data_IF_434460253755
#
_entry.id   IF_434460253755
#
_cell.length_a   1.000
_cell.length_b   1.000
_cell.length_c   1.000
_cell.angle_alpha   90.00
_cell.angle_beta   90.00
_cell.angle_gamma   90.00
#
_symmetry.space_group_name_H-M   'P 1'
#
loop_
_entity.id
_entity.type
_entity.pdbx_description
1 polymer ?
#
# COMPACT_ATOMS: atom_id res chain seq x y z
N UNK A 1 89.37 4.38 6.81
CA UNK A 1 88.98 3.59 8.15
C UNK A 1 87.63 4.30 8.27
N UNK A 2 86.62 5.14 7.34
CA UNK A 2 85.52 5.76 7.66
C UNK A 2 84.32 4.93 7.26
N UNK A 3 84.47 4.01 6.08
CA UNK A 3 83.05 3.64 5.27
C UNK A 3 82.14 2.51 5.51
N UNK A 4 82.93 1.90 6.42
CA UNK A 4 82.20 0.87 7.90
C UNK A 4 81.41 0.97 8.71
N UNK A 5 81.24 2.50 8.74
CA UNK A 5 80.40 3.22 10.06
C UNK A 5 79.40 3.96 9.55
N UNK A 6 79.27 3.77 8.34
CA UNK A 6 78.15 4.90 7.44
C UNK A 6 77.09 3.08 6.82
N UNK A 7 77.54 2.27 6.58
CA UNK A 7 77.01 0.62 6.39
C UNK A 7 76.08 0.35 7.36
N UNK A 8 76.29 0.35 8.82
CA UNK A 8 75.72 0.15 9.97
C UNK A 8 74.37 1.09 10.26
N UNK A 9 75.18 2.28 10.09
CA UNK A 9 73.91 3.51 10.30
C UNK A 9 73.07 3.11 9.33
N UNK A 10 73.14 3.30 7.80
CA UNK A 10 71.88 3.00 6.47
C UNK A 10 71.06 1.85 6.89
N UNK A 11 71.74 0.38 7.50
CA UNK A 11 71.03 -0.75 7.64
C UNK A 11 70.48 -0.68 9.37
N UNK A 12 70.45 -0.07 9.94
CA UNK A 12 70.20 0.18 10.98
C UNK A 12 68.57 1.53 10.87
N UNK A 13 68.88 2.16 10.01
CA UNK A 13 67.64 3.40 9.53
C UNK A 13 66.55 2.59 8.57
N UNK A 14 67.15 1.47 7.75
CA UNK A 14 66.15 1.08 6.82
C UNK A 14 65.42 -0.46 7.79
N UNK A 15 66.09 -1.03 8.67
CA UNK A 15 65.51 -1.76 9.63
C UNK A 15 64.24 -1.17 10.54
N UNK A 16 64.46 0.00 11.12
CA UNK A 16 63.77 0.99 11.72
C UNK A 16 62.42 1.33 10.68
N UNK A 17 62.96 1.28 9.78
CA UNK A 17 61.66 2.27 8.59
C UNK A 17 61.09 1.00 8.11
N UNK A 18 61.21 -0.32 7.89
CA UNK A 18 60.57 -1.71 7.65
C UNK A 18 59.68 -1.79 9.29
N UNK A 19 60.24 -1.83 10.33
CA UNK A 19 59.10 -2.22 11.45
C UNK A 19 58.25 -0.64 11.45
N UNK A 20 58.90 0.21 10.94
CA UNK A 20 57.60 1.46 10.80
C UNK A 20 56.13 1.01 9.58
N UNK A 21 56.47 0.62 8.67
CA UNK A 21 55.98 0.13 7.44
C UNK A 21 55.30 -0.91 8.16
N UNK A 22 55.78 -1.96 8.87
CA UNK A 22 54.86 -3.06 9.46
C UNK A 22 54.18 -3.01 10.34
N UNK A 23 54.24 -1.75 11.59
CA UNK A 23 53.26 -1.65 12.56
C UNK A 23 52.24 -0.56 11.37
N UNK A 24 52.24 -0.05 10.42
CA UNK A 24 51.27 0.97 10.02
C UNK A 24 50.40 -0.27 9.29
N UNK A 25 50.99 -1.45 8.89
CA UNK A 25 50.30 -2.28 7.78
C UNK A 25 49.12 -3.06 9.07
N UNK A 26 49.94 -2.99 10.27
CA UNK A 26 48.69 -3.80 10.94
C UNK A 26 48.04 -3.59 11.83
N UNK A 27 48.51 -1.94 11.70
CA UNK A 27 47.05 -1.03 12.01
C UNK A 27 46.12 -0.93 10.85
N UNK A 28 46.58 -0.94 9.97
CA UNK A 28 45.60 -0.69 8.75
C UNK A 28 45.09 -2.00 8.45
N UNK A 29 45.42 -2.79 8.84
CA UNK A 29 44.70 -4.09 8.90
C UNK A 29 43.84 -4.45 10.02
N UNK A 30 44.24 -3.90 10.74
CA UNK A 30 43.45 -3.95 12.27
C UNK A 30 42.05 -3.23 12.23
N UNK A 31 42.32 -1.77 11.38
CA UNK A 31 41.04 -0.73 11.35
C UNK A 31 40.19 -1.91 10.52
N UNK A 32 40.77 -2.38 9.08
CA UNK A 32 39.89 -2.85 8.33
C UNK A 32 39.38 -4.39 8.92
N UNK A 33 39.91 -4.77 10.08
CA UNK A 33 39.05 -6.21 10.65
C UNK A 33 38.02 -5.72 11.55
N UNK A 34 38.42 -4.20 11.95
CA UNK A 34 37.22 -3.85 13.03
C UNK A 34 35.83 -3.08 12.38
N UNK A 35 36.26 -2.90 11.24
CA UNK A 35 35.04 -2.30 10.40
C UNK A 35 34.08 -3.46 9.52
N UNK A 36 34.65 -4.35 9.28
CA UNK A 36 34.41 -5.81 8.51
C UNK A 36 33.54 -6.25 9.95
N UNK A 37 33.86 -6.71 10.88
CA UNK A 37 33.16 -6.98 11.97
C UNK A 37 32.50 -6.39 12.50
N UNK A 38 32.19 -4.62 12.31
CA UNK A 38 30.88 -4.13 12.98
C UNK A 38 30.14 -4.09 11.76
N UNK A 39 30.29 -4.58 10.45
CA UNK A 39 29.17 -4.40 9.68
C UNK A 39 28.22 -5.99 9.85
N UNK A 40 29.01 -7.18 9.90
CA UNK A 40 28.96 -8.20 10.42
C UNK A 40 28.27 -8.28 11.64
N UNK A 41 28.66 -7.90 12.33
CA UNK A 41 28.01 -7.76 13.49
C UNK A 41 26.19 -7.00 13.92
N UNK A 42 26.43 -5.86 12.98
CA UNK A 42 25.35 -5.45 12.55
C UNK A 42 24.06 -5.75 11.88
N UNK A 43 24.52 -6.68 10.66
CA UNK A 43 23.99 -7.38 9.76
C UNK A 43 23.28 -8.68 10.24
N UNK A 44 23.97 -9.68 11.11
CA UNK A 44 23.53 -10.65 12.40
C UNK A 44 22.48 -9.94 13.05
N UNK A 45 22.40 -8.84 13.65
CA UNK A 45 22.01 -8.55 15.00
C UNK A 45 20.34 -7.59 13.76
N UNK A 46 20.36 -7.47 13.06
CA UNK A 46 18.95 -6.68 11.66
C UNK A 46 18.18 -8.18 11.83
N UNK A 47 19.16 -9.17 11.24
CA UNK A 47 18.64 -10.46 10.44
C UNK A 47 17.56 -11.57 11.96
N UNK A 48 18.10 -11.65 13.91
CA UNK A 48 17.83 -11.94 14.70
C UNK A 48 17.17 -10.87 15.57
N UNK A 49 16.62 -9.74 15.05
CA UNK A 49 15.86 -8.92 15.13
C UNK A 49 14.68 -9.11 14.45
N UNK A 50 14.81 -9.05 12.93
CA UNK A 50 13.65 -9.32 12.14
C UNK A 50 12.88 -10.89 12.30
N UNK A 51 13.83 -11.82 12.62
CA UNK A 51 13.27 -13.39 12.80
C UNK A 51 12.46 -13.12 14.36
N UNK A 52 12.61 -12.56 15.21
CA UNK A 52 12.36 -12.24 16.60
C UNK A 52 11.00 -11.62 16.28
N UNK A 53 10.70 -10.55 15.66
CA UNK A 53 9.70 -9.90 15.16
C UNK A 53 8.71 -10.66 14.38
N UNK A 54 8.98 -11.33 13.28
CA UNK A 54 8.54 -12.43 12.46
C UNK A 54 7.76 -13.60 13.63
N UNK A 55 8.46 -13.89 14.45
CA UNK A 55 7.77 -15.05 15.67
C UNK A 55 7.06 -14.27 16.26
N UNK A 56 7.01 -12.86 16.95
CA UNK A 56 6.16 -12.63 17.64
C UNK A 56 4.69 -12.30 17.16
N UNK A 57 4.79 -11.76 15.77
CA UNK A 57 3.66 -11.64 15.08
C UNK A 57 2.91 -12.96 15.10
N UNK A 58 3.66 -14.00 14.32
CA UNK A 58 3.13 -15.35 13.96
C UNK A 58 2.22 -15.63 15.51
N UNK A 59 3.24 -15.99 16.43
CA UNK A 59 2.80 -16.40 17.73
C UNK A 59 1.18 -15.12 18.18
N UNK A 60 1.52 -14.20 18.06
CA UNK A 60 0.33 -13.26 18.15
C UNK A 60 -1.19 -14.06 17.39
N UNK A 61 -1.29 -14.17 16.42
CA UNK A 61 -2.09 -15.23 15.36
C UNK A 61 -2.68 -16.47 15.24
N UNK A 62 -1.46 -16.89 16.00
CA UNK A 62 -1.98 -18.47 16.79
C UNK A 62 -2.42 -18.51 17.83
N UNK A 63 -1.76 -17.08 18.87
CA UNK A 63 -2.98 -16.95 20.26
C UNK A 63 -4.12 -16.39 19.44
N UNK A 64 -4.22 -16.15 19.09
CA UNK A 64 -5.51 -15.66 18.14
C UNK A 64 -6.85 -16.72 17.74
N UNK A 65 -5.96 -17.49 16.97
CA UNK A 65 -6.78 -18.71 16.38
C UNK A 65 -7.12 -19.94 16.76
N UNK A 66 -6.47 -19.60 18.65
CA UNK A 66 -6.87 -21.35 19.71
C UNK A 66 -7.58 -20.14 20.41
N UNK A 67 -8.23 -18.41 20.61
CA UNK A 67 -8.92 -18.18 21.81
C UNK A 67 -8.64 -17.66 22.46
N UNK A 68 -7.41 -17.98 22.82
CA UNK A 68 -6.03 -17.41 24.26
C UNK A 68 -6.10 -15.83 24.80
N UNK A 69 -6.56 -15.20 23.63
CA UNK A 69 -6.49 -13.21 23.76
C UNK A 69 -7.24 -12.71 23.47
N UNK A 70 -7.61 -12.05 24.20
CA UNK A 70 -8.91 -10.92 23.59
C UNK A 70 -8.12 -9.64 22.48
N UNK A 71 -8.81 -9.57 21.27
CA UNK A 71 -8.46 -8.89 20.33
C UNK A 71 -8.75 -7.38 20.67
N UNK A 72 -7.65 -6.19 20.93
CA UNK A 72 -8.47 -5.14 20.69
C UNK A 72 -7.60 -4.05 19.89
N UNK A 73 -8.13 -3.31 19.32
CA UNK A 73 -7.73 -2.24 18.50
C UNK A 73 -5.87 -2.25 18.70
N UNK A 74 -5.75 -1.90 19.67
CA UNK A 74 -4.47 -1.95 20.27
C UNK A 74 -3.24 -2.64 20.25
N UNK A 75 -3.60 -3.56 20.32
CA UNK A 75 -3.09 -4.86 20.34
C UNK A 75 -2.77 -5.03 18.49
N UNK A 76 -3.74 -4.84 18.01
CA UNK A 76 -3.54 -5.82 16.43
C UNK A 76 -2.36 -3.89 15.71
N UNK A 77 -2.99 -2.98 16.27
CA UNK A 77 -2.04 -1.80 16.10
C UNK A 77 -0.63 -1.99 16.14
N UNK A 78 -0.27 -2.43 17.95
CA UNK A 78 1.11 -2.81 17.95
C UNK A 78 1.78 -4.27 16.91
N UNK A 79 1.29 -4.84 16.78
CA UNK A 79 1.63 -6.28 16.18
C UNK A 79 2.04 -5.74 14.60
N UNK A 80 0.76 -4.52 14.00
CA UNK A 80 0.60 -4.31 12.83
C UNK A 80 2.35 -3.27 12.61
N UNK A 81 2.40 -2.47 13.51
CA UNK A 81 3.58 -1.99 13.47
C UNK A 81 4.68 -2.87 13.01
N UNK A 82 4.70 -3.74 14.28
CA UNK A 82 6.06 -4.53 14.12
C UNK A 82 6.34 -5.56 12.74
N UNK A 83 5.34 -5.79 12.14
CA UNK A 83 5.01 -6.44 11.22
C UNK A 83 5.82 -5.20 9.82
N UNK A 84 5.05 -4.38 9.66
CA UNK A 84 5.40 -2.79 8.65
C UNK A 84 6.84 -3.06 8.89
N UNK A 85 7.15 -2.54 10.14
CA UNK A 85 8.67 -2.25 10.60
C UNK A 85 9.80 -3.34 9.64
N UNK A 86 9.14 -4.49 9.59
CA UNK A 86 10.34 -5.55 8.91
C UNK A 86 9.65 -5.87 7.55
N UNK A 87 8.39 -5.18 7.15
CA UNK A 87 7.60 -6.11 5.87
C UNK A 87 8.58 -6.55 4.88
N UNK A 88 8.36 -7.60 4.27
CA UNK A 88 9.35 -7.71 2.90
C UNK A 88 7.91 -8.33 1.87
N UNK A 89 8.27 -8.57 0.40
CA UNK A 89 6.91 -9.32 -0.50
C UNK A 89 7.01 -10.58 0.41
N UNK A 90 7.52 -11.10 0.89
CA UNK A 90 7.85 -12.79 1.23
C UNK A 90 6.30 -12.90 2.58
N UNK A 91 6.36 -11.55 3.29
CA UNK A 91 5.32 -11.90 4.41
C UNK A 91 4.24 -11.72 3.96
N UNK A 92 3.66 -11.96 2.86
CA UNK A 92 2.04 -12.22 2.16
C UNK A 92 1.35 -12.27 3.02
N UNK A 93 1.54 -13.76 3.79
CA UNK A 93 0.88 -14.45 4.59
C UNK A 93 0.34 -13.81 5.50
N UNK A 94 1.48 -13.45 6.12
CA UNK A 94 1.53 -12.66 7.73
C UNK A 94 0.25 -11.70 7.33
N UNK A 95 0.91 -10.82 6.39
CA UNK A 95 0.02 -9.26 5.79
C UNK A 95 -1.88 -9.38 5.63
N UNK A 96 -1.54 -11.10 5.09
CA UNK A 96 -3.10 -11.39 4.79
C UNK A 96 -3.78 -11.44 6.19
N UNK A 97 -2.89 -12.27 7.10
CA UNK A 97 -3.32 -12.32 8.36
C UNK A 97 -3.84 -11.17 9.27
N UNK A 98 -2.94 -10.07 9.12
CA UNK A 98 -2.91 -8.57 9.85
C UNK A 98 -4.14 -8.64 8.78
N UNK A 99 -4.67 -7.74 7.51
CA UNK A 99 -5.37 -7.36 7.15
C UNK A 99 -6.96 -8.59 7.63
N UNK A 100 -7.22 -9.48 7.78
CA UNK A 100 -8.59 -10.22 7.87
C UNK A 100 -8.71 -10.41 9.82
N UNK A 101 -7.67 -10.01 9.94
CA UNK A 101 -7.63 -9.00 11.80
C UNK A 101 -8.31 -8.05 12.03
N UNK A 102 -7.49 -7.07 10.94
CA UNK A 102 -8.30 -5.55 11.33
C UNK A 102 -9.88 -5.79 10.76
N UNK A 103 -10.17 -6.07 9.80
CA UNK A 103 -11.55 -6.55 9.17
C UNK A 103 -12.30 -6.85 10.18
N UNK A 104 -11.20 -7.95 10.84
CA UNK A 104 -12.49 -8.90 11.69
C UNK A 104 -13.05 -7.98 13.09
N UNK A 105 -11.79 -6.85 13.36
CA UNK A 105 -12.19 -6.09 14.83
C UNK A 105 -13.10 -5.20 14.08
N UNK A 106 -13.49 -5.06 12.94
CA UNK A 106 -14.45 -3.70 12.24
C UNK A 106 -16.15 -4.14 12.57
N UNK A 107 -16.16 -5.23 12.59
CA UNK A 107 -17.67 -6.37 12.50
C UNK A 107 -18.08 -7.11 13.60
N UNK A 108 -17.20 -6.65 14.95
CA UNK A 108 -17.41 -7.10 16.26
C UNK A 108 -18.80 -6.30 16.66
N UNK A 109 -19.89 -6.56 17.30
CA UNK A 109 -21.25 -5.94 17.66
C UNK A 109 -20.73 -5.23 19.01
N UNK A 110 -21.36 -4.03 19.53
CA UNK A 110 -21.50 -3.23 20.85
C UNK A 110 -19.97 -3.39 21.36
N UNK A 111 -18.91 -3.24 21.07
CA UNK A 111 -17.67 -3.12 21.62
C UNK A 111 -16.78 -2.72 21.01
N UNK A 112 -16.79 -0.71 21.03
CA UNK A 112 -16.49 0.26 20.67
C UNK A 112 -14.73 -0.04 20.69
N UNK A 113 -14.16 -0.49 21.68
CA UNK A 113 -13.01 -0.39 22.18
C UNK A 113 -12.45 -1.54 21.46
N UNK A 114 -12.94 -2.62 20.71
CA UNK A 114 -12.38 -3.39 19.45
C UNK A 114 -12.11 -2.78 18.34
N UNK A 115 -12.83 -2.08 18.22
CA UNK A 115 -12.70 -1.69 16.72
C UNK A 115 -11.57 -0.63 16.21
N UNK A 116 -11.22 -1.47 15.50
CA UNK A 116 -9.77 -0.91 14.89
C UNK A 116 -9.55 1.02 14.74
N UNK A 117 -10.93 1.28 13.87
CA UNK A 117 -10.90 2.92 13.64
C UNK A 117 -11.00 3.71 14.70
N UNK A 118 -11.26 2.95 16.11
CA UNK A 118 -11.32 4.11 17.35
C UNK A 118 -10.15 4.16 17.65
N UNK A 119 -9.14 3.74 17.20
CA UNK A 119 -7.55 4.11 17.45
C UNK A 119 -7.54 5.86 16.91
N UNK A 120 -8.14 5.96 16.14
CA UNK A 120 -8.64 7.41 15.19
C UNK A 120 -9.00 8.54 16.30
N UNK A 121 -9.89 7.79 17.32
CA UNK A 121 -10.56 9.16 17.96
C UNK A 121 -9.37 9.24 19.06
N UNK A 122 -8.13 8.84 19.50
CA UNK A 122 -7.41 8.57 20.64
C UNK A 122 -6.44 9.90 20.20
N UNK A 123 -6.14 10.80 20.82
CA UNK A 123 -4.97 12.18 20.34
C UNK A 123 -3.96 11.41 20.29
N UNK A 124 -3.45 10.06 20.87
CA UNK A 124 -1.66 10.00 20.92
C UNK A 124 -1.93 8.71 19.83
N UNK A 125 -2.67 8.22 19.15
CA UNK A 125 -2.62 7.11 18.33
C UNK A 125 -3.27 7.98 16.77
N UNK A 126 -4.40 8.92 17.07
CA UNK A 126 -4.84 9.24 15.35
C UNK A 126 -3.33 9.31 14.33
N UNK A 127 -2.50 10.20 14.87
CA UNK A 127 -1.30 10.61 13.54
C UNK A 127 -0.86 8.89 13.44
N UNK A 128 -0.29 8.24 14.09
CA UNK A 128 0.09 6.89 13.75
C UNK A 128 -0.66 5.95 13.65
N UNK A 129 -1.57 5.86 14.13
CA UNK A 129 -2.68 5.35 12.94
C UNK A 129 -2.98 5.21 12.07
N UNK A 130 -3.09 6.81 11.49
CA UNK A 130 -3.29 7.67 10.18
C UNK A 130 -1.80 6.95 9.35
N UNK A 131 -0.89 7.59 9.56
CA UNK A 131 -0.03 6.57 8.93
C UNK A 131 0.01 5.75 8.66
N UNK A 132 -0.16 4.82 9.67
CA UNK A 132 -0.18 3.13 9.50
C UNK A 132 -1.10 2.51 8.74
N UNK A 133 -2.73 2.91 8.71
CA UNK A 133 -3.59 2.03 7.76
C UNK A 133 -3.31 2.96 6.08
N UNK A 134 -2.33 4.47 6.05
CA UNK A 134 -1.70 4.57 4.92
C UNK A 134 -1.08 3.15 4.89
N UNK A 135 0.20 3.06 5.45
CA UNK A 135 0.86 2.21 4.54
C UNK A 135 0.21 0.94 4.75
N UNK A 136 -0.62 0.04 5.10
CA UNK A 136 -1.57 -1.10 4.91
C UNK A 136 -1.97 -0.79 3.37
N UNK A 137 -2.70 -0.02 3.21
CA UNK A 137 -3.88 0.27 2.76
C UNK A 137 -2.83 0.26 0.97
N UNK A 138 -2.05 0.94 1.02
CA UNK A 138 -0.95 1.33 -0.11
C UNK A 138 -0.17 0.28 -0.13
N UNK A 139 0.13 -1.45 1.02
CA UNK A 139 0.81 -2.52 0.67
C UNK A 139 -0.42 -3.49 -0.31
N UNK A 140 -1.97 -3.07 0.54
CA UNK A 140 -2.75 -3.20 -0.07
C UNK A 140 -2.99 -3.33 -1.97
N UNK A 141 -2.87 -2.15 -1.94
CA UNK A 141 -2.58 -1.49 -3.68
C UNK A 141 -1.83 -2.41 -4.68
N UNK A 142 -0.34 -2.23 -3.61
CA UNK A 142 0.81 -3.13 -4.45
C UNK A 142 0.49 -4.72 -4.73
N UNK A 143 -0.22 -4.83 -3.71
CA UNK A 143 -0.34 -6.70 -3.87
C UNK A 143 -1.38 -6.87 -5.21
N UNK A 144 -2.52 -6.36 -4.63
CA UNK A 144 -3.60 -5.55 -5.84
C UNK A 144 -3.03 -6.06 -7.53
N UNK A 145 -1.93 -5.11 -7.59
CA UNK A 145 -1.35 -5.11 -9.28
C UNK A 145 -1.09 -5.97 -9.86
N UNK A 146 -0.53 -7.35 -8.58
CA UNK A 146 0.32 -8.60 -9.01
C UNK A 146 -0.89 -9.96 -9.04
N UNK A 147 -2.33 -9.84 -8.69
CA UNK A 147 -3.34 -10.78 -8.33
C UNK A 147 -3.78 -10.71 -10.11
N UNK A 148 -4.93 -11.65 -10.41
CA UNK A 148 -5.60 -12.39 -11.40
C UNK A 148 -6.48 -12.78 -11.14
N UNK A 149 -8.11 -12.07 -11.56
CA UNK A 149 -8.80 -12.21 -11.30
C UNK A 149 -10.02 -13.40 -11.40
N UNK A 150 -9.06 -14.36 -12.38
CA UNK A 150 -9.43 -15.42 -13.03
C UNK A 150 -8.82 -16.46 -12.27
N UNK A 151 -7.93 -16.60 -11.11
CA UNK A 151 -7.26 -17.68 -10.30
C UNK A 151 -8.15 -17.39 -9.34
N UNK A 152 -8.87 -18.32 -8.97
CA UNK A 152 -9.91 -18.62 -7.52
C UNK A 152 -8.97 -17.95 -5.97
N UNK A 153 -7.54 -18.63 -6.10
CA UNK A 153 -6.83 -17.98 -4.81
C UNK A 153 -6.68 -16.52 -4.75
N UNK A 154 -6.52 -15.43 -6.04
CA UNK A 154 -6.22 -14.17 -6.16
C UNK A 154 -7.27 -13.76 -6.17
N UNK A 155 -8.79 -14.52 -6.60
CA UNK A 155 -9.88 -13.44 -6.00
C UNK A 155 -10.20 -13.46 -4.68
N UNK A 156 -9.75 -14.48 -3.85
CA UNK A 156 -9.93 -14.37 -2.68
C UNK A 156 -9.30 -12.73 -2.11
N UNK A 157 -8.19 -12.89 -2.54
CA UNK A 157 -7.12 -11.86 -2.23
C UNK A 157 -7.73 -10.69 -2.56
N UNK A 158 -7.99 -10.69 -3.69
CA UNK A 158 -8.75 -9.47 -4.42
C UNK A 158 -9.57 -8.78 -3.52
N UNK A 159 -10.58 -9.99 -2.97
CA UNK A 159 -11.65 -9.37 -2.37
C UNK A 159 -11.20 -8.98 -0.67
N UNK A 160 -10.70 -9.47 -0.53
CA UNK A 160 -9.61 -9.31 0.60
C UNK A 160 -9.23 -7.80 1.26
N UNK A 161 -8.40 -7.90 0.11
CA UNK A 161 -7.85 -6.03 -0.24
C UNK A 161 -8.64 -4.84 -0.60
N UNK A 162 -9.57 -5.57 -1.53
CA UNK A 162 -10.88 -3.98 -2.07
C UNK A 162 -11.45 -4.33 -0.75
N UNK A 163 -11.68 -4.95 0.03
CA UNK A 163 -13.05 -5.04 1.34
C UNK A 163 -11.87 -4.26 2.05
N UNK A 164 -10.60 -4.32 2.51
CA UNK A 164 -9.77 -3.25 2.90
C UNK A 164 -9.61 -1.90 2.83
N UNK A 165 -9.40 -2.04 1.43
CA UNK A 165 -9.56 -0.09 0.47
C UNK A 165 -11.47 0.36 1.41
N UNK A 166 -12.92 -0.73 0.83
CA UNK A 166 -13.37 0.06 0.94
C UNK A 166 -13.99 0.44 2.47
N UNK A 167 -13.53 -0.35 3.34
CA UNK A 167 -13.64 -0.19 4.64
C UNK A 167 -12.63 1.20 5.48
N UNK A 168 -11.67 1.39 4.55
CA UNK A 168 -10.88 2.46 5.62
C UNK A 168 -11.05 4.10 4.45
N UNK A 169 -11.66 3.93 3.52
CA UNK A 169 -11.80 5.26 2.50
C UNK A 169 -13.65 5.31 2.62
N UNK A 170 -14.22 4.65 3.26
CA UNK A 170 -15.86 5.40 3.69
C UNK A 170 -16.13 5.01 5.09
N UNK A 171 -16.88 6.19 5.77
CA UNK A 171 -17.35 6.03 7.17
C UNK A 171 -18.85 5.34 7.75
N UNK A 172 -19.26 5.47 6.40
CA UNK A 172 -20.58 3.90 6.48
C UNK A 172 -20.73 3.05 6.92
N UNK A 173 -18.75 2.31 6.34
CA UNK A 173 -18.62 1.04 6.82
C UNK A 173 -18.09 1.35 8.03
N UNK A 174 -17.86 2.06 9.19
CA UNK A 174 -17.98 2.17 10.63
C UNK A 174 -19.16 2.35 11.34
N UNK A 175 -18.89 1.27 12.20
CA UNK A 175 -20.01 1.20 13.09
C UNK A 175 -20.01 2.34 14.06
N UNK A 176 -18.83 2.81 14.30
CA UNK A 176 -18.67 4.00 15.19
C UNK A 176 -19.40 5.03 14.63
N UNK A 177 -19.91 5.13 13.34
CA UNK A 177 -20.34 6.57 13.33
C UNK A 177 -22.36 6.54 12.97
N UNK A 178 -22.34 5.30 13.90
CA UNK A 178 -23.83 5.23 13.59
C UNK A 178 -24.17 5.50 15.41
N UNK A 179 -25.77 6.33 14.98
CA UNK A 179 -26.55 6.73 16.26
C UNK A 179 -25.49 7.99 17.18
N UNK A 180 -25.27 7.66 18.20
CA UNK A 180 -24.25 8.57 19.11
C UNK A 180 -23.04 9.13 18.33
N UNK A 181 -22.52 8.86 17.41
CA UNK A 181 -21.00 8.60 16.97
C UNK A 181 -22.11 9.67 15.63
N UNK A 182 -22.90 9.56 15.04
CA UNK A 182 -22.86 10.52 14.15
C UNK A 182 -22.26 12.31 13.60
N UNK A 183 -22.15 12.85 14.92
CA UNK A 183 -21.35 13.98 15.18
C UNK A 183 -20.35 13.76 14.90
N UNK A 184 -19.44 12.32 14.94
CA UNK A 184 -18.05 12.34 14.35
C UNK A 184 -17.90 12.24 12.78
N UNK A 185 -18.81 12.26 12.21
CA UNK A 185 -19.14 11.71 10.58
C UNK A 185 -18.20 13.01 9.65
N UNK A 186 -18.12 14.11 9.99
CA UNK A 186 -17.67 14.62 9.12
C UNK A 186 -16.30 14.56 9.20
N UNK A 187 -15.51 14.98 10.95
CA UNK A 187 -14.13 14.37 11.18
C UNK A 187 -13.40 13.02 9.95
N UNK A 188 -14.19 12.82 11.01
CA UNK A 188 -14.33 10.74 10.24
C UNK A 188 -13.80 10.79 8.62
N UNK A 189 -14.88 11.44 8.07
CA UNK A 189 -14.75 11.99 6.63
C UNK A 189 -13.51 12.33 6.20
N UNK A 190 -12.87 13.61 6.33
CA UNK A 190 -12.05 14.22 6.19
C UNK A 190 -10.60 13.17 6.74
N UNK A 191 -10.82 12.13 7.34
CA UNK A 191 -9.51 10.89 7.29
C UNK A 191 -9.96 10.32 6.35
N UNK A 192 -10.86 9.73 5.94
CA UNK A 192 -11.08 8.75 4.74
C UNK A 192 -10.63 9.65 3.60
N UNK A 193 -11.18 11.01 3.15
CA UNK A 193 -10.63 11.72 2.45
C UNK A 193 -9.15 12.13 2.22
N UNK A 194 -8.14 12.05 3.44
CA UNK A 194 -7.07 12.45 3.60
C UNK A 194 -6.07 11.09 3.36
N UNK A 195 -6.73 9.81 3.36
CA UNK A 195 -6.49 8.23 3.04
C UNK A 195 -6.35 7.90 1.57
N UNK A 196 -7.51 8.61 0.95
CA UNK A 196 -8.20 8.18 -0.51
C UNK A 196 -6.76 9.49 -1.52
N UNK A 197 -6.42 10.37 -1.18
CA UNK A 197 -5.52 11.26 -1.58
C UNK A 197 -4.12 10.73 -1.08
N UNK A 198 -3.60 10.07 -0.47
CA UNK A 198 -2.83 9.75 -0.33
C UNK A 198 -2.52 8.24 -1.01
N UNK A 199 -3.43 7.56 -1.20
CA UNK A 199 -3.43 6.41 -2.16
C UNK A 199 -3.26 7.20 -3.27
N UNK A 200 -4.53 8.00 -4.18
CA UNK A 200 -4.46 8.67 -5.84
C UNK A 200 -2.91 9.24 -6.20
N UNK A 201 -1.92 9.81 -4.75
CA UNK A 201 -0.50 10.42 -5.11
C UNK A 201 -0.10 9.28 -5.29
N UNK A 202 -0.18 8.40 -4.83
CA UNK A 202 0.83 7.12 -5.05
C UNK A 202 0.56 5.92 -6.70
N UNK A 203 -0.20 6.48 -7.27
CA UNK A 203 -0.95 6.33 -8.52
C UNK A 203 -1.79 4.95 -8.13
N UNK A 204 -3.14 5.23 -7.48
CA UNK A 204 -4.08 3.79 -7.03
C UNK A 204 -5.01 4.04 -8.25
N UNK A 205 -5.00 5.07 -9.62
CA UNK A 205 -5.86 4.84 -10.05
C UNK A 205 -5.45 3.63 -11.68
N UNK A 206 -4.03 3.54 -11.62
CA UNK A 206 -3.15 2.89 -12.19
C UNK A 206 -3.61 1.50 -11.38
N UNK A 207 -3.15 1.06 -10.62
CA UNK A 207 -3.77 -0.44 -9.78
C UNK A 207 -5.05 -0.95 -10.32
N UNK A 208 -5.94 0.05 -9.93
CA UNK A 208 -7.45 0.08 -10.74
C UNK A 208 -7.64 -0.69 -12.23
N UNK A 209 -7.29 0.56 -12.87
CA UNK A 209 -6.54 -0.20 -14.00
C UNK A 209 -6.32 -1.54 -14.74
N UNK A 210 -5.48 -1.63 -14.03
CA UNK A 210 -4.14 -3.37 -14.10
C UNK A 210 -5.30 -4.27 -13.73
N UNK A 211 -6.07 -4.09 -12.49
CA UNK A 211 -7.21 -5.32 -12.08
C UNK A 211 -8.66 -5.32 -13.32
N UNK A 212 -8.82 -3.74 -13.84
CA UNK A 212 -10.11 -3.58 -14.27
C UNK A 212 -9.30 -4.57 -15.84
N UNK A 213 -8.41 -4.21 -16.45
CA UNK A 213 -8.31 -4.74 -17.66
C UNK A 213 -8.21 -6.00 -17.60
N UNK A 214 -6.96 -6.76 -16.58
CA UNK A 214 -7.10 -8.46 -16.35
C UNK A 214 -8.19 -8.91 -16.21
N UNK A 215 -9.54 -8.47 -15.62
CA UNK A 215 -10.52 -9.02 -15.42
C UNK A 215 -11.73 -8.72 -16.47
N UNK A 216 -11.76 -8.08 -17.18
CA UNK A 216 -13.00 -7.60 -18.16
C UNK A 216 -12.34 -7.42 -19.61
N UNK A 217 -11.24 -7.25 -19.82
CA UNK A 217 -10.70 -7.67 -21.55
C UNK A 217 -10.46 -9.03 -21.51
N UNK A 218 -11.92 -9.98 -21.87
CA UNK A 218 -11.70 -11.10 -22.06
C UNK A 218 -12.97 -11.50 -22.49
N UNK A 219 -13.67 -11.87 -22.85
CA UNK A 219 -15.02 -12.77 -23.95
C UNK A 219 -15.80 -13.21 -22.45
N UNK A 220 -15.62 -13.74 -21.15
CA UNK A 220 -16.65 -13.40 -20.30
C UNK A 220 -15.88 -12.96 -19.02
N UNK A 221 -16.18 -11.96 -18.46
CA UNK A 221 -16.00 -11.30 -17.01
C UNK A 221 -15.28 -11.73 -15.94
N UNK A 222 -14.11 -12.47 -15.75
CA UNK A 222 -14.17 -12.96 -14.37
C UNK A 222 -14.18 -12.21 -13.19
N UNK A 223 -14.50 -10.61 -13.45
CA UNK A 223 -14.75 -9.91 -11.80
C UNK A 223 -16.29 -10.60 -11.06
N UNK A 224 -16.25 -10.52 -10.17
CA UNK A 224 -18.00 -10.81 -9.59
C UNK A 224 -18.36 -9.26 -9.49
N UNK A 225 -20.11 -9.53 -9.64
CA UNK A 225 -20.99 -8.40 -8.81
C UNK A 225 -20.19 -7.14 -7.94
N UNK A 226 -19.60 -8.01 -6.95
CA UNK A 226 -19.07 -7.43 -5.38
C UNK A 226 -18.07 -6.80 -5.79
N UNK A 227 -16.71 -7.23 -6.30
CA UNK A 227 -15.67 -6.95 -6.83
C UNK A 227 -15.69 -5.76 -7.76
N UNK A 228 -16.62 -5.84 -8.93
CA UNK A 228 -16.79 -4.58 -10.04
C UNK A 228 -17.34 -3.34 -8.75
N UNK A 229 -18.13 -3.71 -8.41
CA UNK A 229 -18.84 -1.92 -7.85
C UNK A 229 -17.50 -1.83 -6.54
N UNK A 230 -16.98 -2.61 -5.91
CA UNK A 230 -16.22 -1.76 -5.43
C UNK A 230 -14.78 -1.55 -5.86
N UNK A 231 -14.06 -1.51 -6.96
CA UNK A 231 -13.69 -1.07 -7.84
C UNK A 231 -13.85 0.44 -8.54
N UNK A 232 -15.53 0.19 -9.04
CA UNK A 232 -15.89 1.56 -9.65
C UNK A 232 -16.50 2.10 -8.56
N UNK A 233 -16.97 2.27 -7.63
CA UNK A 233 -17.07 2.97 -6.14
C UNK A 233 -15.58 3.32 -5.46
N UNK A 234 -14.59 2.70 -5.07
CA UNK A 234 -13.61 2.94 -5.02
C UNK A 234 -12.75 4.42 -5.89
N UNK A 235 -12.83 4.28 -7.17
CA UNK A 235 -12.12 4.95 -7.86
C UNK A 235 -13.50 6.44 -8.46
N UNK A 236 -14.86 5.92 -8.02
CA UNK A 236 -15.39 7.29 -8.56
C UNK A 236 -15.33 8.01 -6.71
N UNK A 237 -15.51 8.00 -5.56
CA UNK A 237 -15.23 8.50 -4.53
C UNK A 237 -14.43 9.43 -4.20
N UNK A 238 -13.06 9.44 -5.07
CA UNK A 238 -12.09 11.21 -4.84
C UNK A 238 -12.72 11.81 -6.00
N UNK A 239 -13.00 11.53 -6.93
CA UNK A 239 -13.76 12.32 -8.05
C UNK A 239 -15.08 13.33 -7.63
N UNK A 240 -15.95 12.77 -6.32
CA UNK A 240 -16.84 13.09 -5.76
C UNK A 240 -16.85 13.94 -4.59
N UNK A 241 -15.68 13.51 -4.31
CA UNK A 241 -15.09 14.28 -3.09
C UNK A 241 -14.56 15.98 -3.20
N UNK A 242 -13.76 15.58 -4.87
CA UNK A 242 -12.95 16.55 -4.86
C UNK A 242 -13.80 17.84 -6.13
N UNK A 243 -15.36 17.26 -5.84
CA UNK A 243 -15.83 17.94 -6.56
C UNK A 243 -15.57 18.22 -8.36
N UNK A 244 -15.48 16.63 -8.70
CA UNK A 244 -15.20 16.55 -9.96
C UNK A 244 -13.96 17.30 -10.68
N UNK A 245 -12.84 18.01 -9.97
CA UNK A 245 -11.73 18.40 -10.54
C UNK A 245 -11.26 17.82 -11.60
N UNK A 246 -10.78 18.62 -12.49
CA UNK A 246 -9.92 18.48 -13.80
C UNK A 246 -8.42 17.44 -13.92
N UNK A 247 -7.76 17.62 -12.54
CA UNK A 247 -6.75 16.50 -12.68
C UNK A 247 -7.26 14.92 -12.04
N UNK A 248 -8.99 14.73 -11.18
CA UNK A 248 -9.21 13.35 -11.25
C UNK A 248 -10.07 13.05 -12.16
N UNK A 249 -10.81 14.21 -12.94
CA UNK A 249 -11.75 13.83 -14.06
C UNK A 249 -11.13 13.06 -15.24
N UNK A 250 -9.63 13.78 -14.97
CA UNK A 250 -8.75 13.08 -16.33
C UNK A 250 -8.33 11.84 -15.58
N UNK A 251 -8.03 11.48 -14.92
CA UNK A 251 -7.49 10.39 -14.17
C UNK A 251 -8.43 9.23 -14.20
N UNK A 252 -9.76 9.53 -14.04
CA UNK A 252 -10.81 8.37 -13.63
C UNK A 252 -10.81 7.86 -15.27
N UNK A 253 -11.04 9.21 -16.33
CA UNK A 253 -11.02 9.34 -17.58
C UNK A 253 -10.16 7.81 -18.04
N UNK A 254 -9.21 8.42 -17.71
CA UNK A 254 -7.75 7.69 -18.24
C UNK A 254 -7.49 6.10 -17.54
N UNK A 255 -7.81 6.04 -16.37
CA UNK A 255 -7.70 4.29 -15.87
C UNK A 255 -8.80 3.73 -15.79
N UNK A 256 -9.87 4.46 -16.10
CA UNK A 256 -11.23 3.62 -15.46
C UNK A 256 -12.19 3.47 -16.81
N UNK A 257 -12.53 4.66 -17.28
CA UNK A 257 -13.46 4.62 -18.92
C UNK A 257 -12.58 3.99 -19.37
N UNK A 258 -11.59 4.08 -20.19
CA UNK A 258 -10.68 3.65 -20.72
C UNK A 258 -10.43 2.44 -21.10
N UNK A 259 -10.66 1.07 -19.71
CA UNK A 259 -10.66 -0.43 -19.79
C UNK A 259 -11.99 -0.51 -20.94
N UNK A 260 -11.70 -1.24 -21.83
CA UNK A 260 -12.62 -1.55 -22.69
C UNK A 260 -13.97 -2.41 -22.01
N UNK A 261 -15.06 -2.40 -22.62
CA UNK A 261 -15.85 -3.11 -22.27
C UNK A 261 -16.51 -2.82 -20.45
N UNK A 262 -15.72 -1.55 -20.07
CA UNK A 262 -16.19 -1.81 -18.73
C UNK A 262 -17.96 -1.03 -18.52
N UNK A 263 -18.27 0.06 -19.33
CA UNK A 263 -19.71 0.64 -19.42
C UNK A 263 -20.71 -0.76 -19.66
N UNK A 264 -20.11 -1.28 -20.67
CA UNK A 264 -21.49 -2.75 -20.97
C UNK A 264 -21.25 -3.31 -19.37
N UNK A 265 -19.89 -3.77 -18.74
CA UNK A 265 -20.23 -4.55 -17.95
C UNK A 265 -21.01 -4.25 -16.53
N UNK A 266 -20.65 -2.76 -16.51
CA UNK A 266 -21.32 -2.33 -15.13
C UNK A 266 -22.92 -2.56 -15.65
N UNK A 267 -23.53 -2.26 -16.81
CA UNK A 267 -24.87 -2.04 -16.44
C UNK A 267 -25.69 -3.63 -16.82
N UNK A 268 -24.29 -4.42 -17.45
CA UNK A 268 -24.95 -5.69 -16.97
C UNK A 268 -24.92 -6.44 -15.63
N UNK A 269 -23.48 -6.40 -14.91
CA UNK A 269 -23.38 -6.75 -13.95
C UNK A 269 -23.58 -5.99 -12.43
N UNK A 270 -23.69 -4.58 -12.56
CA UNK A 270 -23.47 -3.49 -11.17
C UNK A 270 -24.59 -2.10 -12.14
N UNK A 271 -25.83 -2.84 -12.10
CA UNK A 271 -26.74 -1.34 -12.47
C UNK A 271 -26.86 -0.30 -11.38
N UNK A 272 -26.75 -0.75 -10.13
CA UNK A 272 -26.56 0.46 -9.18
C UNK A 272 -25.32 1.43 -9.34
N UNK A 273 -24.12 1.13 -9.98
CA UNK A 273 -22.81 1.56 -10.37
C UNK A 273 -23.59 2.65 -11.33
N UNK A 274 -24.23 2.53 -12.95
CA UNK A 274 -24.45 2.72 -13.43
C UNK A 274 -26.23 4.22 -13.39
N UNK A 275 -26.41 3.64 -12.26
CA UNK A 275 -27.19 4.70 -11.20
C UNK A 275 -26.87 5.55 -10.52
N UNK A 276 -25.83 5.59 -9.92
CA UNK A 276 -24.61 6.22 -9.55
C UNK A 276 -23.80 7.58 -10.66
N UNK A 277 -23.25 6.82 -11.73
CA UNK A 277 -23.07 7.56 -12.99
C UNK A 277 -23.98 8.62 -13.52
N UNK A 278 -25.35 8.10 -13.20
CA UNK A 278 -26.59 9.40 -13.79
C UNK A 278 -26.49 10.22 -12.67
N UNK A 279 -26.75 9.91 -11.52
CA UNK A 279 -26.80 10.75 -10.21
C UNK A 279 -25.81 11.87 -10.11
N UNK A 280 -24.70 11.61 -10.44
CA UNK A 280 -23.54 12.52 -10.60
C UNK A 280 -23.08 13.35 -11.65
N UNK A 281 -24.27 12.78 -13.09
CA UNK A 281 -24.04 13.40 -14.28
C UNK A 281 -23.20 13.23 -14.62
N UNK A 282 -22.35 12.42 -14.96
CA UNK A 282 -20.42 12.19 -15.14
C UNK A 282 -20.79 12.07 -16.68
N UNK A 283 -21.42 11.44 -18.02
CA UNK A 283 -21.47 11.87 -19.01
C UNK A 283 -21.42 13.11 -19.03
N UNK A 284 -21.81 13.89 -18.83
CA UNK A 284 -22.32 15.40 -19.32
C UNK A 284 -20.81 16.08 -18.43
N UNK A 285 -20.49 15.43 -17.76
CA UNK A 285 -18.84 16.47 -16.92
C UNK A 285 -17.58 15.91 -17.53
N UNK A 286 -17.86 14.48 -18.25
CA UNK A 286 -17.24 14.14 -19.51
C UNK A 286 -16.91 15.46 -20.70
N UNK A 287 -18.40 15.35 -21.45
CA UNK A 287 -18.47 15.76 -22.67
C UNK A 287 -18.17 17.13 -22.31
N UNK A 288 -18.06 17.75 -20.73
CA UNK A 288 -17.67 18.87 -20.70
C UNK A 288 -16.00 19.30 -21.12
N UNK A 289 -15.73 18.64 -20.54
CA UNK A 289 -14.16 18.13 -19.96
C UNK A 289 -13.45 17.84 -21.42
N UNK A 290 -13.78 17.09 -22.69
CA UNK A 290 -13.31 16.98 -23.27
C UNK A 290 -13.85 17.91 -24.57
N UNK A 291 -14.50 18.78 -24.28
CA UNK A 291 -15.16 19.61 -25.09
C UNK A 291 -13.64 20.71 -25.07
N UNK A 292 -13.42 20.62 -23.97
CA UNK A 292 -11.74 21.48 -24.29
C UNK A 292 -10.50 20.71 -25.05
N UNK A 293 -10.17 21.78 -26.61
CA UNK A 293 -9.25 20.80 -27.28
C UNK A 293 -7.85 20.68 -26.31
N UNK A 294 -7.46 21.63 -25.69
CA UNK A 294 -5.83 20.97 -24.74
C UNK A 294 -6.24 19.67 -24.11
N UNK A 295 -7.52 19.46 -23.62
CA UNK A 295 -7.88 18.22 -22.22
C UNK A 295 -8.69 16.77 -23.44
N UNK A 296 -8.57 17.04 -24.55
CA UNK A 296 -9.28 16.19 -25.35
C UNK A 296 -7.64 15.99 -25.99
N UNK A 297 -6.88 16.63 -26.48
CA UNK A 297 -5.47 16.15 -26.80
C UNK A 297 -4.83 15.40 -26.42
N UNK A 298 -4.85 15.46 -24.86
CA UNK A 298 -4.14 15.73 -23.65
C UNK A 298 -4.34 14.02 -23.65
N UNK A 299 -5.59 13.78 -23.66
CA UNK A 299 -6.14 12.02 -23.18
C UNK A 299 -5.56 11.44 -24.55
N UNK A 300 -6.30 11.81 -25.48
CA UNK A 300 -5.70 11.21 -26.93
C UNK A 300 -4.44 10.80 -27.22
N UNK A 301 -2.99 11.57 -26.70
CA UNK A 301 -2.17 11.49 -26.49
C UNK A 301 -1.36 10.16 -25.87
N UNK A 302 -2.15 10.61 -24.69
CA UNK A 302 -2.31 9.02 -23.45
C UNK A 302 -2.76 7.63 -23.73
N UNK A 303 -3.72 7.74 -24.47
CA UNK A 303 -4.64 6.65 -24.94
C UNK A 303 -3.58 6.11 -26.29
N UNK A 304 -3.11 7.08 -26.96
CA UNK A 304 -2.21 6.40 -28.58
C UNK A 304 -1.16 5.64 -27.89
N UNK A 305 -1.05 5.72 -26.97
CA UNK A 305 0.30 5.17 -26.78
C UNK A 305 -0.05 3.78 -26.01
N UNK A 306 -1.44 3.64 -25.67
CA UNK A 306 -1.76 2.27 -25.13
C UNK A 306 -2.77 1.47 -26.76
N UNK A 307 -2.18 1.10 -27.02
CA UNK A 307 -2.56 -0.01 -28.60
C UNK A 307 -3.48 -0.54 -28.26
N UNK A 308 -4.53 0.02 -27.61
CA UNK A 308 -6.47 -0.56 -27.22
C UNK A 308 -7.15 -0.01 -27.82
N UNK A 309 -7.43 1.16 -28.60
CA UNK A 309 -8.17 1.68 -29.21
C UNK A 309 -9.24 1.23 -30.45
N UNK A 310 -9.72 0.11 -30.53
CA UNK A 310 -10.68 -0.16 -31.44
C UNK A 310 -11.61 -0.42 -30.95
N UNK A 311 -11.99 -0.18 -30.08
CA UNK A 311 -13.64 0.20 -29.71
C UNK A 311 -14.56 0.80 -28.84
N UNK A 312 -13.92 1.89 -28.59
CA UNK A 312 -14.98 2.98 -28.62
C UNK A 312 -15.59 3.93 -29.89
N UNK A 313 -15.68 3.60 -30.99
CA UNK A 313 -16.30 3.81 -32.42
C UNK A 313 -17.73 2.37 -32.86
N UNK A 314 -18.11 1.76 -32.09
CA UNK A 314 -19.27 0.88 -32.48
C UNK A 314 -20.20 0.66 -30.99
#
# INVERSE_FOLDING_TARGET
MFSLTQSSKSEFLDKARQAREERKGHKDKEKSAIHIQALVRRFLCRCRLQKQIRQDVDDYFQASETGTSKKNALSIFKIARKLLFVYRPEDKVRFEKLCRAILASMEVENEPKVWYVSLALSKDLTIPWLKQIKDVLWICCQLLKKLKPDILQDNKMITLYLSMLVTFTDTSTWRIVRGKGEALRPALMRICENIMGHLNQKGFYSILQILLTNGLARTKPSLSKGTLTAIFSLSLRPVIAAHFSDNLLRSFLLHIMSVPAVVSHLSVLTPECMASMQTHDLLRKFILFLSREEQCLDICVCLEGATHFAYLAT
#
